data_IF_888836995919
#
_entry.id   IF_888836995919
#
_cell.length_a   1.000
_cell.length_b   1.000
_cell.length_c   1.000
_cell.angle_alpha   90.00
_cell.angle_beta   90.00
_cell.angle_gamma   90.00
#
_symmetry.space_group_name_H-M   'P 1'
#
loop_
_entity.id
_entity.type
_entity.pdbx_description
1 polymer ?
#
# COMPACT_ATOMS: atom_id res chain seq x y z
N UNK A 1 -14.78 -28.35 -7.36
CA UNK A 1 -13.92 -28.81 -6.96
C UNK A 1 -13.07 -30.42 -6.46
N UNK A 2 -12.24 -30.79 -6.29
CA UNK A 2 -11.49 -32.16 -6.66
C UNK A 2 -11.00 -31.55 -4.84
N UNK A 3 -10.89 -33.14 -4.57
CA UNK A 3 -10.37 -33.03 -2.98
C UNK A 3 -9.29 -33.30 -2.96
N UNK A 4 -8.50 -32.14 -2.45
CA UNK A 4 -7.16 -32.65 -2.53
C UNK A 4 -6.68 -33.70 -0.72
N UNK A 5 -5.71 -34.02 -0.83
CA UNK A 5 -5.11 -35.10 0.16
C UNK A 5 -3.95 -34.17 1.09
N UNK A 6 -4.21 -34.72 2.40
CA UNK A 6 -2.60 -33.97 3.19
C UNK A 6 -1.46 -34.38 2.64
N UNK A 7 -0.73 -34.09 2.29
CA UNK A 7 0.95 -34.49 2.13
C UNK A 7 1.55 -34.70 3.50
N UNK A 8 1.71 -33.27 4.42
CA UNK A 8 2.49 -33.28 5.30
C UNK A 8 1.71 -32.09 6.14
N UNK A 9 2.32 -32.62 7.63
CA UNK A 9 2.10 -31.82 8.55
C UNK A 9 3.15 -31.53 9.54
N UNK A 10 3.45 -30.33 10.37
CA UNK A 10 4.74 -29.95 10.93
C UNK A 10 3.98 -28.89 11.96
N UNK A 11 4.70 -28.86 13.07
CA UNK A 11 4.56 -27.83 13.98
C UNK A 11 5.84 -26.93 13.80
N UNK A 12 5.58 -25.47 14.14
CA UNK A 12 6.84 -25.44 13.88
C UNK A 12 7.10 -24.68 15.64
N UNK A 13 8.03 -24.41 15.97
CA UNK A 13 8.59 -23.87 17.50
C UNK A 13 7.98 -22.18 17.49
N UNK A 14 7.49 -21.84 18.66
CA UNK A 14 7.28 -20.38 18.92
C UNK A 14 8.43 -19.73 18.94
N UNK A 15 8.29 -18.66 17.31
CA UNK A 15 9.96 -17.74 17.94
C UNK A 15 9.08 -16.01 18.25
N UNK A 16 9.27 -15.99 19.26
CA UNK A 16 8.84 -14.50 19.31
C UNK A 16 7.24 -13.51 20.19
N UNK A 17 7.35 -12.64 19.92
CA UNK A 17 6.48 -11.40 21.01
C UNK A 17 5.65 -10.83 19.86
N UNK A 18 4.82 -11.46 18.48
CA UNK A 18 4.00 -9.98 17.45
C UNK A 18 2.73 -10.24 18.61
N UNK A 19 2.84 -9.93 20.00
CA UNK A 19 1.36 -10.18 20.19
C UNK A 19 0.73 -8.33 20.53
N UNK A 20 1.35 -7.78 19.84
CA UNK A 20 0.18 -6.29 20.12
C UNK A 20 0.63 -5.58 18.73
N UNK A 21 0.42 -6.17 17.63
CA UNK A 21 -0.02 -5.61 16.48
C UNK A 21 -1.63 -6.36 15.56
N UNK A 22 -2.33 -5.50 15.42
CA UNK A 22 -3.23 -5.70 14.26
C UNK A 22 -3.14 -6.82 13.27
N UNK A 23 -3.92 -7.67 13.75
CA UNK A 23 -4.39 -9.11 12.47
C UNK A 23 -4.34 -8.29 10.75
N UNK A 24 -5.03 -7.15 10.51
CA UNK A 24 -4.84 -6.13 9.73
C UNK A 24 -3.71 -5.89 9.20
N UNK A 25 -2.85 -5.29 10.08
CA UNK A 25 -1.28 -4.59 9.91
C UNK A 25 -0.23 -5.98 9.90
N UNK A 26 -0.29 -7.23 10.32
CA UNK A 26 0.38 -8.67 9.91
C UNK A 26 0.23 -8.81 8.72
N UNK A 27 -0.97 -8.80 7.89
CA UNK A 27 -1.66 -9.39 6.86
C UNK A 27 -1.15 -8.68 5.49
N UNK A 28 -0.92 -7.23 5.68
CA UNK A 28 -0.26 -5.68 4.89
C UNK A 28 0.94 -6.16 5.03
N UNK A 29 1.79 -6.65 6.22
CA UNK A 29 3.45 -6.76 6.13
C UNK A 29 3.87 -8.13 5.91
N UNK A 30 3.30 -8.76 5.93
CA UNK A 30 3.09 -10.25 4.93
C UNK A 30 3.37 -10.61 3.79
N UNK A 31 2.10 -9.56 3.05
CA UNK A 31 2.31 -9.22 1.72
C UNK A 31 3.45 -8.33 1.47
N UNK A 32 3.57 -7.32 2.21
CA UNK A 32 4.95 -6.89 1.50
C UNK A 32 5.97 -7.08 1.51
N UNK A 33 6.14 -8.26 2.96
CA UNK A 33 7.68 -9.14 3.27
C UNK A 33 7.98 -10.66 1.41
N UNK A 34 6.55 -10.75 1.31
CA UNK A 34 6.79 -11.70 0.25
C UNK A 34 7.11 -11.23 -0.63
N UNK A 35 6.54 -9.68 -1.37
CA UNK A 35 6.44 -8.62 -2.29
C UNK A 35 8.20 -8.22 -2.10
N UNK A 36 8.43 -8.07 -1.20
CA UNK A 36 10.43 -7.91 -1.17
C UNK A 36 11.10 -8.74 -1.50
N UNK A 37 11.13 -9.76 -0.60
CA UNK A 37 11.77 -11.38 -1.08
C UNK A 37 11.56 -11.75 -2.67
N UNK A 38 10.55 -11.34 -2.61
CA UNK A 38 10.14 -12.23 -4.28
C UNK A 38 11.29 -10.82 -5.46
N UNK A 39 10.86 -9.63 -5.09
CA UNK A 39 11.09 -8.71 -5.69
C UNK A 39 10.26 -8.28 -6.51
N UNK A 40 8.63 -8.64 -6.59
CA UNK A 40 7.73 -8.57 -7.19
C UNK A 40 6.56 -7.83 -6.81
N UNK A 41 6.19 -6.74 -7.33
CA UNK A 41 4.78 -5.98 -6.88
C UNK A 41 3.23 -7.19 -6.95
N UNK A 42 2.43 -7.57 -5.90
CA UNK A 42 1.52 -7.94 -6.09
C UNK A 42 0.31 -7.31 -6.59
N UNK A 43 -0.23 -8.16 -7.60
CA UNK A 43 -1.24 -8.10 -7.82
C UNK A 43 -2.92 -8.58 -7.45
N UNK A 44 -3.35 -7.31 -6.54
CA UNK A 44 -4.99 -7.56 -6.00
C UNK A 44 -6.10 -7.49 -6.70
N UNK A 45 -6.98 -8.71 -6.02
CA UNK A 45 -8.26 -9.04 -6.90
C UNK A 45 -8.91 -9.07 -5.69
N UNK A 46 -10.26 -8.33 -6.02
CA UNK A 46 -10.85 -8.59 -4.61
C UNK A 46 -12.47 -9.17 -5.38
N UNK A 47 -13.11 -10.28 -4.28
CA UNK A 47 -14.62 -10.86 -4.86
C UNK A 47 -15.18 -10.62 -3.43
N UNK A 48 -16.02 -9.58 -3.69
CA UNK A 48 -17.09 -9.25 -2.85
C UNK A 48 -18.00 -9.94 -2.30
N UNK A 49 -18.55 -10.98 -3.20
CA UNK A 49 -19.59 -12.13 -2.78
C UNK A 49 -19.18 -13.08 -1.40
N UNK A 50 -17.83 -13.29 -1.82
CA UNK A 50 -17.05 -14.58 -1.13
C UNK A 50 -16.25 -13.58 0.47
N UNK A 51 -16.51 -12.09 0.32
CA UNK A 51 -15.43 -11.48 1.29
C UNK A 51 -14.04 -11.78 1.02
N UNK A 52 -13.51 -12.38 -0.26
CA UNK A 52 -12.04 -12.88 -0.20
C UNK A 52 -11.07 -11.71 -0.93
N UNK A 53 -10.37 -11.89 -0.86
CA UNK A 53 -9.07 -11.04 -1.61
C UNK A 53 -7.94 -12.13 -2.51
N UNK A 54 -7.73 -12.17 -3.00
CA UNK A 54 -6.54 -12.83 -4.00
C UNK A 54 -5.68 -11.24 -4.33
N UNK A 55 -4.21 -12.22 -4.09
CA UNK A 55 -2.97 -11.49 -3.87
C UNK A 55 -2.17 -12.79 -4.98
N UNK A 56 -1.98 -12.30 -6.16
CA UNK A 56 -1.26 -12.85 -6.95
C UNK A 56 0.52 -12.12 -6.69
N UNK A 57 1.09 -13.16 -7.07
CA UNK A 57 2.85 -12.74 -7.24
C UNK A 57 2.86 -13.48 -8.19
N UNK A 58 2.86 -12.65 -9.37
CA UNK A 58 3.27 -13.13 -10.97
C UNK A 58 4.60 -13.40 -11.26
N UNK A 59 4.77 -14.38 -11.10
CA UNK A 59 6.39 -15.52 -11.28
C UNK A 59 6.85 -15.87 -10.35
N UNK A 60 5.83 -15.88 -8.67
CA UNK A 60 6.74 -16.33 -7.70
C UNK A 60 6.95 -17.21 -7.52
N UNK A 61 8.29 -17.48 -6.58
CA UNK A 61 8.70 -18.78 -6.49
C UNK A 61 8.68 -19.08 -4.83
N UNK A 62 8.35 -20.05 -4.32
CA UNK A 62 8.85 -20.08 -3.12
C UNK A 62 9.26 -21.66 -2.29
N UNK A 63 10.08 -21.31 -1.52
CA UNK A 63 10.27 -22.78 -1.10
C UNK A 63 9.39 -22.81 0.23
N UNK A 64 9.16 -23.81 0.36
CA UNK A 64 7.70 -23.86 1.46
C UNK A 64 8.48 -24.04 2.82
N UNK A 65 9.82 -24.64 3.00
CA UNK A 65 9.86 -24.70 4.27
C UNK A 65 10.58 -23.32 5.13
N UNK A 66 11.32 -22.67 3.88
CA UNK A 66 11.62 -21.07 4.02
C UNK A 66 10.85 -20.47 4.12
N UNK A 67 9.66 -20.54 3.64
CA UNK A 67 8.13 -19.65 3.91
C UNK A 67 7.92 -20.01 5.49
N UNK A 68 7.96 -21.25 5.66
CA UNK A 68 7.43 -21.35 7.29
C UNK A 68 7.70 -21.67 8.16
N UNK A 69 9.45 -21.59 8.05
CA UNK A 69 11.03 -20.77 8.56
C UNK A 69 10.66 -19.12 9.31
N UNK A 70 9.99 -18.47 8.58
CA UNK A 70 10.53 -16.84 8.64
C UNK A 70 9.18 -16.78 8.79
N UNK A 71 7.88 -17.07 8.02
CA UNK A 71 6.58 -16.20 8.38
C UNK A 71 5.37 -16.99 8.77
N UNK A 72 5.46 -18.41 9.06
CA UNK A 72 4.42 -19.33 9.78
C UNK A 72 3.95 -18.85 11.34
N UNK A 73 4.52 -18.07 11.85
CA UNK A 73 3.80 -17.90 13.31
C UNK A 73 2.95 -16.32 12.69
N UNK A 74 3.22 -15.64 12.02
CA UNK A 74 2.32 -14.39 11.19
C UNK A 74 1.61 -14.92 10.28
N UNK A 75 1.60 -16.24 9.70
CA UNK A 75 0.47 -17.18 9.09
C UNK A 75 -0.37 -17.40 10.15
N UNK A 76 0.07 -17.95 11.15
CA UNK A 76 -0.70 -18.55 11.96
C UNK A 76 -1.41 -17.38 12.54
N UNK A 77 -0.74 -16.70 13.24
CA UNK A 77 -1.76 -15.37 14.00
C UNK A 77 -2.82 -14.68 12.83
N UNK A 78 -3.16 -14.42 11.92
CA UNK A 78 -3.57 -13.27 10.75
C UNK A 78 -4.53 -14.50 10.76
N UNK A 79 -4.28 -16.28 10.61
CA UNK A 79 -4.87 -16.86 10.18
C UNK A 79 -6.52 -17.22 11.53
N UNK A 80 -6.21 -16.96 12.44
CA UNK A 80 -7.13 -16.79 14.24
C UNK A 80 -8.11 -16.17 13.61
N UNK A 81 -7.86 -14.52 12.76
CA UNK A 81 -8.76 -13.78 12.57
C UNK A 81 -9.24 -14.05 11.00
N UNK A 82 -8.62 -14.01 10.21
CA UNK A 82 -8.56 -14.27 8.66
C UNK A 82 -7.99 -15.01 7.89
N UNK A 83 -9.22 -16.08 7.36
CA UNK A 83 -8.55 -17.20 6.87
C UNK A 83 -7.46 -17.07 6.10
N UNK A 84 -6.38 -17.43 5.97
CA UNK A 84 -5.62 -17.51 5.50
C UNK A 84 -4.90 -18.97 4.07
N UNK A 85 -4.41 -18.64 3.05
CA UNK A 85 -4.20 -20.09 2.60
C UNK A 85 -3.44 -19.51 1.12
N UNK A 86 -2.10 -20.08 1.35
CA UNK A 86 -1.04 -19.87 -0.05
C UNK A 86 -1.07 -21.22 -0.70
N UNK A 87 -0.85 -20.67 -2.49
CA UNK A 87 -1.52 -21.78 -3.25
C UNK A 87 -0.15 -21.41 -4.25
N UNK A 88 0.04 -22.45 -5.03
CA UNK A 88 0.96 -21.99 -6.50
C UNK A 88 1.09 -23.54 -6.89
N UNK A 89 1.93 -23.68 -8.18
CA UNK A 89 2.01 -24.53 -9.04
C UNK A 89 3.24 -25.72 -8.43
N UNK A 90 3.01 -26.85 -8.22
CA UNK A 90 4.14 -27.70 -8.63
C UNK A 90 4.21 -28.60 -9.72
N UNK A 91 5.65 -28.83 -9.87
CA UNK A 91 6.31 -29.24 -11.14
C UNK A 91 4.96 -28.70 -12.29
N UNK A 92 5.07 -27.06 -12.58
CA UNK A 92 4.35 -26.64 -13.78
C UNK A 92 1.97 -27.45 -13.48
N UNK A 93 1.90 -28.43 -13.43
CA UNK A 93 0.94 -28.84 -13.77
C UNK A 93 -0.22 -28.98 -12.43
N UNK A 94 0.17 -28.86 -11.50
CA UNK A 94 -0.62 -29.84 -10.03
C UNK A 94 -0.21 -28.51 -8.73
N UNK A 95 -1.55 -28.09 -8.64
CA UNK A 95 -1.84 -26.72 -7.94
C UNK A 95 -1.55 -27.40 -6.40
N UNK A 96 -0.13 -27.14 -5.65
CA UNK A 96 -0.31 -27.12 -4.14
C UNK A 96 -0.62 -26.05 -3.33
N UNK A 97 -1.08 -26.48 -2.12
CA UNK A 97 -1.65 -25.82 -0.83
C UNK A 97 -0.87 -25.77 0.18
N UNK A 98 -0.84 -24.50 0.74
CA UNK A 98 -0.36 -24.20 2.14
C UNK A 98 -1.23 -23.39 3.08
N UNK A 99 -1.35 -24.14 4.08
CA UNK A 99 -2.19 -23.83 4.54
C UNK A 99 -1.24 -23.83 6.51
N UNK A 100 -1.56 -22.45 7.20
CA UNK A 100 -1.22 -22.38 8.62
C UNK A 100 -1.99 -22.02 9.26
N UNK A 101 -1.98 -22.33 10.45
CA UNK A 101 -3.22 -22.12 11.51
C UNK A 101 -2.32 -22.54 13.23
N UNK A 102 -3.05 -21.98 14.08
CA UNK A 102 -2.58 -22.08 15.55
C UNK A 102 -3.73 -22.76 16.27
N UNK A 103 -3.19 -24.06 16.60
CA UNK A 103 -3.90 -24.90 17.22
C UNK A 103 -3.65 -25.27 18.94
N UNK A 104 -4.27 -25.26 20.15
CA UNK A 104 -3.54 -25.04 21.86
C UNK A 104 -2.05 -24.56 21.68
N UNK A 105 -2.18 -23.02 20.97
CA UNK A 105 -0.78 -22.28 21.24
C UNK A 105 0.81 -23.07 20.37
N UNK A 106 0.16 -23.89 19.60
CA UNK A 106 1.19 -24.46 18.35
C UNK A 106 0.75 -24.37 17.02
N UNK A 107 1.60 -23.66 16.67
CA UNK A 107 1.67 -23.31 15.42
C UNK A 107 1.74 -24.74 14.14
N UNK A 108 0.38 -24.82 13.17
CA UNK A 108 0.43 -26.23 12.49
C UNK A 108 0.45 -25.65 11.27
N UNK A 109 0.97 -26.32 10.33
CA UNK A 109 1.14 -26.08 9.16
C UNK A 109 0.55 -27.75 7.84
N UNK A 110 0.01 -27.27 7.40
CA UNK A 110 -0.65 -28.22 6.30
C UNK A 110 -0.60 -27.97 4.81
N UNK A 111 0.09 -28.91 4.22
CA UNK A 111 0.81 -28.78 3.03
C UNK A 111 -0.71 -29.84 2.00
N UNK A 112 -0.94 -29.35 0.88
CA UNK A 112 -1.63 -30.37 0.35
C UNK A 112 -1.72 -30.39 -1.10
N UNK A 113 -1.70 -31.34 -1.61
CA UNK A 113 -1.59 -31.55 -3.17
C UNK A 113 -2.86 -32.67 -4.20
N UNK A 114 -3.07 -32.56 -4.84
CA UNK A 114 -4.43 -33.29 -5.84
C UNK A 114 -3.72 -34.65 -5.72
N UNK A 115 -2.02 -34.81 -5.97
CA UNK A 115 -1.35 -36.62 -6.11
C UNK A 115 -1.40 -36.83 -4.61
N UNK A 116 -1.28 -36.18 -3.37
CA UNK A 116 -0.95 -36.75 -2.80
C UNK A 116 0.99 -37.23 -2.55
N UNK A 117 1.65 -36.56 -3.30
CA UNK A 117 3.25 -36.00 -3.22
C UNK A 117 3.76 -35.69 -2.16
N UNK A 118 4.39 -35.44 -2.01
CA UNK A 118 5.65 -34.11 -1.25
C UNK A 118 5.93 -33.47 -2.40
N UNK A 119 5.88 -31.58 -1.87
CA UNK A 119 6.32 -31.02 -2.65
C UNK A 119 6.96 -29.63 -1.20
N UNK A 120 7.94 -29.10 -1.97
CA UNK A 120 8.80 -28.28 -1.19
C UNK A 120 8.84 -26.57 -1.79
N UNK A 121 8.56 -26.70 -3.52
CA UNK A 121 8.37 -25.69 -4.59
C UNK A 121 7.40 -25.31 -4.64
N UNK A 122 6.49 -23.94 -4.49
CA UNK A 122 5.43 -23.38 -5.28
C UNK A 122 5.85 -22.04 -6.10
N UNK A 123 5.62 -22.30 -7.49
CA UNK A 123 5.62 -21.86 -8.55
C UNK A 123 4.15 -20.55 -8.93
N UNK A 124 4.10 -19.35 -9.51
CA UNK A 124 3.11 -18.81 -9.86
C UNK A 124 1.91 -18.55 -8.64
N UNK A 125 2.83 -18.22 -7.49
CA UNK A 125 2.48 -17.88 -6.33
C UNK A 125 1.17 -17.30 -5.91
N UNK A 126 0.26 -17.43 -5.18
CA UNK A 126 -0.53 -16.59 -4.69
C UNK A 126 -1.35 -16.83 -3.72
N UNK A 127 -2.02 -16.26 -3.09
CA UNK A 127 -2.43 -16.06 -1.63
C UNK A 127 -3.94 -15.44 -1.27
N UNK A 128 -4.85 -16.48 -0.75
CA UNK A 128 -6.24 -16.01 -0.42
C UNK A 128 -6.54 -15.48 1.24
N UNK A 129 -7.29 -14.33 0.99
CA UNK A 129 -7.65 -14.09 2.53
C UNK A 129 -8.78 -13.23 2.68
N UNK A 130 -9.66 -14.07 3.48
CA UNK A 130 -10.89 -13.65 3.80
C UNK A 130 -11.64 -13.20 4.99
N UNK A 131 -11.84 -11.72 4.76
CA UNK A 131 -13.12 -11.14 5.76
C UNK A 131 -13.87 -11.05 6.46
N UNK A 132 -14.14 -10.55 7.47
CA UNK A 132 -15.16 -10.70 8.51
C UNK A 132 -16.74 -9.97 7.83
N UNK A 133 -15.97 -8.35 7.29
CA UNK A 133 -17.17 -7.75 6.69
C UNK A 133 -16.56 -7.24 5.51
N UNK A 134 -16.99 -6.12 4.77
CA UNK A 134 -16.82 -5.57 3.38
C UNK A 134 -16.48 -4.73 3.49
N UNK A 135 -16.29 -3.89 4.74
CA UNK A 135 -15.20 -2.86 5.40
C UNK A 135 -14.17 -3.21 5.66
N UNK A 136 -13.88 -4.08 6.08
CA UNK A 136 -12.46 -4.61 6.27
C UNK A 136 -12.12 -5.36 4.61
N UNK A 137 -12.45 -6.05 3.96
CA UNK A 137 -12.01 -6.37 2.74
C UNK A 137 -11.86 -4.77 1.73
N UNK A 138 -12.75 -4.06 1.85
CA UNK A 138 -12.12 -2.13 1.06
C UNK A 138 -11.34 -1.90 1.63
N UNK A 139 -10.94 -1.77 3.22
CA UNK A 139 -9.52 -1.60 3.57
C UNK A 139 -8.29 -2.00 2.90
N UNK A 140 -8.08 -3.28 3.18
CA UNK A 140 -7.53 -4.22 3.11
C UNK A 140 -6.90 -4.22 1.36
N UNK A 141 -8.14 -3.90 0.35
CA UNK A 141 -8.10 -4.14 -1.13
C UNK A 141 -7.69 -3.04 -1.35
N UNK A 142 -7.50 -1.93 -0.62
CA UNK A 142 -7.06 -0.13 -0.87
C UNK A 142 -5.72 -0.39 -0.51
N UNK A 143 -5.29 -0.99 0.47
CA UNK A 143 -3.94 -1.62 1.50
C UNK A 143 -2.79 -1.97 0.27
N UNK A 144 -3.59 -3.23 0.02
CA UNK A 144 -2.87 -4.19 -0.52
C UNK A 144 -2.28 -3.71 -1.61
N UNK A 145 -3.39 -3.00 -2.64
CA UNK A 145 -2.86 -2.53 -4.03
C UNK A 145 -2.00 -1.60 -4.40
N UNK A 146 -1.45 -0.81 -2.91
CA UNK A 146 -0.30 0.24 -2.70
C UNK A 146 1.16 -0.21 -2.23
N UNK A 147 1.07 -1.75 -1.96
CA UNK A 147 2.18 -2.24 -1.86
C UNK A 147 3.06 -2.12 -3.12
N UNK A 148 4.62 -2.10 -2.88
CA UNK A 148 5.54 -1.49 -3.67
C UNK A 148 6.60 -2.05 -2.90
N UNK A 149 7.13 -3.26 -3.29
CA UNK A 149 8.68 -3.72 -2.44
C UNK A 149 9.66 -2.82 -2.26
N UNK A 150 9.92 -1.55 -3.14
CA UNK A 150 10.73 -0.57 -3.04
C UNK A 150 10.13 0.39 -2.04
N UNK A 151 9.17 0.55 -1.72
CA UNK A 151 8.33 1.86 -0.68
C UNK A 151 8.26 1.90 0.62
N UNK A 152 8.76 2.15 1.70
CA UNK A 152 8.64 2.12 3.08
C UNK A 152 7.39 2.41 3.99
N UNK A 153 6.54 2.74 3.12
CA UNK A 153 4.97 3.58 3.51
C UNK A 153 3.72 3.25 2.50
N UNK A 154 3.08 2.88 3.00
CA UNK A 154 1.35 3.21 2.53
C UNK A 154 1.12 4.30 2.46
N UNK A 155 -0.06 4.91 1.59
CA UNK A 155 -0.74 6.10 2.07
C UNK A 155 -2.34 5.63 1.58
N UNK A 156 -3.28 5.68 2.30
CA UNK A 156 -4.44 5.31 2.51
C UNK A 156 -5.83 6.71 3.04
N UNK A 157 -6.70 6.49 2.19
CA UNK A 157 -8.03 7.84 2.68
C UNK A 157 -8.07 7.53 3.94
N UNK A 158 -8.33 8.89 4.52
CA UNK A 158 -7.82 9.55 5.57
C UNK A 158 -9.40 8.90 6.48
N UNK A 159 -10.66 8.86 5.79
CA UNK A 159 -11.16 7.88 6.21
C UNK A 159 -11.29 6.70 6.85
N UNK A 160 -10.36 5.91 6.87
CA UNK A 160 -9.67 4.66 7.48
C UNK A 160 -9.35 5.13 8.88
N UNK A 161 -9.01 6.53 9.29
CA UNK A 161 -8.36 6.63 10.95
C UNK A 161 -9.52 6.79 12.09
N UNK A 162 -10.93 6.83 11.23
CA UNK A 162 -11.48 6.72 12.38
C UNK A 162 -12.80 5.53 12.38
N UNK A 163 -11.96 4.56 11.63
CA UNK A 163 -12.24 3.10 11.33
C UNK A 163 -12.08 2.31 12.80
N UNK A 164 -12.79 1.91 13.87
CA UNK A 164 -12.66 1.21 15.02
C UNK A 164 -11.54 -0.15 14.71
N UNK A 165 -11.67 -0.80 13.60
CA UNK A 165 -10.24 -2.12 13.35
C UNK A 165 -9.51 -1.51 12.77
N UNK A 166 -9.38 -0.53 12.38
CA UNK A 166 -8.33 0.01 11.70
C UNK A 166 -7.22 1.03 12.60
N UNK A 167 -8.04 0.44 14.13
CA UNK A 167 -6.79 1.67 15.27
C UNK A 167 -5.58 0.68 15.32
N UNK A 168 -4.38 1.43 15.96
CA UNK A 168 -2.88 1.44 15.79
C UNK A 168 -2.33 1.11 14.38
N UNK A 169 -3.23 0.71 13.47
CA UNK A 169 -2.55 0.45 12.28
C UNK A 169 -1.07 1.36 11.61
N UNK A 170 -1.93 2.47 11.59
CA UNK A 170 -1.47 4.05 10.95
C UNK A 170 -0.07 4.59 12.01
N UNK A 171 0.63 5.10 11.10
CA UNK A 171 1.48 5.95 11.96
C UNK A 171 0.67 7.43 12.64
N UNK A 172 0.93 7.33 13.68
CA UNK A 172 0.43 8.10 14.76
C UNK A 172 0.30 9.72 14.70
N UNK A 173 -0.23 10.54 14.85
CA UNK A 173 0.13 12.13 15.63
C UNK A 173 0.66 12.91 13.88
N UNK A 174 0.38 12.40 12.51
CA UNK A 174 0.42 12.98 11.47
C UNK A 174 -0.35 13.72 11.05
N UNK A 175 -0.38 15.10 11.02
CA UNK A 175 -1.23 16.19 10.42
C UNK A 175 -1.37 16.49 8.54
N UNK A 176 -1.14 14.74 8.23
CA UNK A 176 -1.32 14.59 6.70
C UNK A 176 -2.90 14.44 6.19
N UNK A 177 -3.04 14.44 4.71
CA UNK A 177 -4.40 14.52 4.07
C UNK A 177 -4.96 13.21 4.34
N UNK A 178 -3.80 12.20 4.06
CA UNK A 178 -3.41 10.61 3.73
C UNK A 178 -3.03 9.63 5.14
N UNK A 179 -3.59 8.95 5.61
CA UNK A 179 -3.70 8.05 6.65
C UNK A 179 -2.05 7.10 5.81
N UNK A 180 -0.95 7.22 6.72
CA UNK A 180 -0.18 6.15 6.34
C UNK A 180 0.24 4.87 7.48
N UNK A 181 0.61 3.75 6.97
CA UNK A 181 0.75 2.50 7.03
C UNK A 181 2.52 2.25 6.81
N UNK A 182 3.38 2.23 7.85
CA UNK A 182 4.64 1.72 7.84
C UNK A 182 5.32 0.68 7.32
N UNK A 183 5.41 0.04 6.52
CA UNK A 183 6.03 -1.30 5.72
C UNK A 183 7.47 -1.85 6.01
N UNK A 184 8.17 -0.96 6.26
CA UNK A 184 9.40 -1.70 6.54
C UNK A 184 10.16 -0.41 7.41
N UNK A 185 11.73 -0.46 7.55
CA UNK A 185 12.26 0.56 8.71
C UNK A 185 12.21 1.97 7.81
N UNK A 186 11.82 2.59 8.69
CA UNK A 186 11.83 4.38 8.23
C UNK A 186 13.05 4.87 8.81
N UNK A 187 13.80 5.72 7.39
CA UNK A 187 15.00 6.44 7.71
C UNK A 187 14.65 7.52 7.63
N UNK A 188 14.05 8.26 6.78
CA UNK A 188 13.28 9.90 6.47
C UNK A 188 12.04 9.88 6.88
N UNK A 189 10.84 9.45 7.58
CA UNK A 189 9.56 9.77 7.56
C UNK A 189 9.18 10.36 6.66
N UNK A 190 9.12 11.91 6.33
CA UNK A 190 8.89 12.81 5.92
C UNK A 190 9.01 12.50 4.07
N UNK A 191 10.10 11.93 3.64
CA UNK A 191 10.95 11.58 2.46
C UNK A 191 9.77 9.80 2.30
N UNK A 192 9.74 8.79 3.04
CA UNK A 192 9.30 7.67 2.97
C UNK A 192 7.44 8.30 2.51
N UNK A 193 6.94 9.19 3.42
CA UNK A 193 5.53 9.13 3.35
C UNK A 193 5.10 10.06 2.01
N UNK A 194 6.23 10.84 1.45
CA UNK A 194 6.18 11.58 0.13
C UNK A 194 6.28 10.77 -1.40
N UNK A 195 7.33 9.44 -0.85
CA UNK A 195 7.42 8.15 -1.86
C UNK A 195 6.63 7.22 -1.92
N UNK A 196 5.71 7.37 -0.49
CA UNK A 196 4.20 6.47 -0.65
C UNK A 196 2.92 6.83 -1.77
N UNK A 197 2.85 8.24 -2.42
CA UNK A 197 1.82 8.61 -2.93
C UNK A 197 2.03 8.30 -4.18
N UNK A 198 0.63 7.81 -4.75
CA UNK A 198 0.94 8.01 -6.10
C UNK A 198 0.07 9.01 -6.99
N UNK A 199 0.51 8.78 -8.05
CA UNK A 199 0.35 10.42 -8.65
C UNK A 199 -1.12 10.92 -8.49
N UNK A 200 -2.09 9.81 -8.61
CA UNK A 200 -3.60 9.44 -8.19
C UNK A 200 -4.08 10.39 -7.05
N UNK A 201 -3.04 9.97 -6.10
CA UNK A 201 -3.28 10.76 -4.64
C UNK A 201 -3.00 12.07 -4.76
N UNK A 202 -1.34 12.42 -5.50
CA UNK A 202 -0.97 13.90 -5.40
C UNK A 202 -1.95 14.55 -6.14
N UNK A 203 -2.87 13.86 -7.10
CA UNK A 203 -3.89 14.84 -8.09
C UNK A 203 -5.20 14.54 -6.96
N UNK A 204 -5.28 14.05 -5.80
CA UNK A 204 -6.02 14.69 -4.59
C UNK A 204 -5.83 15.84 -3.83
N UNK A 205 -4.22 15.68 -3.99
CA UNK A 205 -3.60 17.02 -2.64
C UNK A 205 -3.89 18.19 -3.41
N UNK A 206 -3.20 18.56 -5.13
CA UNK A 206 -3.85 19.26 -5.58
C UNK A 206 -4.79 19.72 -5.73
N UNK A 207 -5.95 18.98 -5.96
CA UNK A 207 -7.54 19.30 -6.20
C UNK A 207 -8.04 20.09 -5.20
N UNK A 208 -7.61 19.53 -3.69
CA UNK A 208 -8.04 20.25 -2.21
C UNK A 208 -7.43 21.71 -2.25
N UNK A 209 -5.68 21.80 -2.60
CA UNK A 209 -5.31 23.08 -2.18
C UNK A 209 -6.09 23.72 -3.57
N UNK A 210 -6.12 23.45 -4.80
CA UNK A 210 -7.02 24.36 -6.36
C UNK A 210 -8.29 25.04 -6.00
N UNK A 211 -9.06 24.02 -5.67
CA UNK A 211 -10.90 23.66 -5.01
C UNK A 211 -11.15 24.57 -3.59
N UNK A 212 -10.23 24.24 -2.89
CA UNK A 212 -10.74 25.25 -0.93
C UNK A 212 -9.53 25.72 -1.11
N UNK A 213 -8.40 26.11 -1.54
CA UNK A 213 -7.34 27.07 -0.73
C UNK A 213 -6.69 26.12 0.21
N UNK A 214 -7.18 25.02 0.68
CA UNK A 214 -6.31 24.07 1.48
C UNK A 214 -5.06 23.68 1.43
N UNK A 215 -3.86 24.16 2.34
CA UNK A 215 -2.73 23.22 2.32
C UNK A 215 -2.30 22.54 2.77
N UNK A 216 -2.15 21.04 2.35
CA UNK A 216 -1.76 19.81 3.20
C UNK A 216 -0.41 19.31 3.91
N UNK A 217 -0.02 18.82 4.83
CA UNK A 217 1.34 18.35 5.32
C UNK A 217 1.96 17.92 4.78
N UNK A 218 1.39 16.81 3.50
CA UNK A 218 2.27 16.70 2.51
C UNK A 218 3.30 17.55 1.66
N UNK A 219 2.05 18.92 1.24
CA UNK A 219 2.75 20.37 0.87
C UNK A 219 4.40 21.01 1.35
N UNK A 220 4.03 20.62 3.13
CA UNK A 220 4.98 21.64 3.83
C UNK A 220 6.11 20.92 3.81
N UNK A 221 6.01 19.12 4.16
CA UNK A 221 7.16 18.05 3.86
C UNK A 221 7.97 18.44 2.38
N UNK A 222 7.20 18.31 1.41
CA UNK A 222 7.68 18.73 -0.03
C UNK A 222 8.37 19.69 -0.65
N UNK A 223 7.82 21.04 0.24
CA UNK A 223 8.65 22.20 -0.11
C UNK A 223 9.91 22.50 1.03
N UNK A 224 9.86 21.74 2.07
CA UNK A 224 10.93 21.79 3.19
C UNK A 224 11.93 20.86 2.27
N UNK A 225 11.96 19.62 1.71
CA UNK A 225 12.88 19.02 1.03
C UNK A 225 13.39 19.93 -0.24
N UNK A 226 12.63 20.80 -1.05
CA UNK A 226 12.59 21.36 -2.16
C UNK A 226 13.70 22.54 -1.74
N UNK A 227 13.28 23.11 -0.54
CA UNK A 227 14.63 24.39 -0.01
C UNK A 227 15.56 23.99 0.18
N UNK A 228 15.72 22.49 0.64
CA UNK A 228 17.21 21.93 1.42
C UNK A 228 17.96 21.38 0.00
N UNK A 229 17.14 21.45 -1.75
CA UNK A 229 18.04 21.08 -2.67
C UNK A 229 17.99 19.69 -2.74
N UNK A 230 16.86 18.85 -1.59
CA UNK A 230 16.50 17.33 -2.08
C UNK A 230 15.44 16.78 -2.57
N UNK A 231 14.80 17.89 -3.20
CA UNK A 231 13.03 17.34 -4.07
C UNK A 231 13.44 16.27 -5.21
N UNK A 232 13.40 14.98 -4.07
CA UNK A 232 13.25 13.86 -4.99
C UNK A 232 11.47 14.03 -5.65
N UNK A 233 11.74 13.49 -6.57
CA UNK A 233 10.40 13.00 -7.96
C UNK A 233 9.52 14.11 -8.15
N UNK A 234 10.47 15.37 -7.73
CA UNK A 234 9.27 16.43 -8.62
C UNK A 234 8.24 16.18 -9.77
N UNK A 235 8.89 16.06 -10.80
CA UNK A 235 8.76 14.63 -12.06
C UNK A 235 6.67 14.48 -11.84
N UNK A 236 6.56 13.61 -10.69
CA UNK A 236 5.24 13.47 -10.15
C UNK A 236 4.29 14.34 -10.04
N UNK A 237 5.02 14.90 -9.14
CA UNK A 237 3.88 16.60 -8.52
C UNK A 237 3.72 17.32 -9.83
N UNK A 238 4.25 17.51 -10.33
CA UNK A 238 4.36 18.53 -11.44
C UNK A 238 3.20 17.94 -12.74
N UNK A 239 3.78 16.58 -12.93
CA UNK A 239 2.62 15.23 -13.91
C UNK A 239 1.06 15.46 -13.16
N UNK A 240 0.62 15.41 -11.76
CA UNK A 240 -0.07 15.38 -11.35
C UNK A 240 -0.73 16.54 -10.81
N UNK A 241 0.16 17.87 -10.75
CA UNK A 241 -0.58 19.42 -11.29
C UNK A 241 -0.77 18.66 -12.48
N UNK A 242 -0.08 19.12 -13.47
CA UNK A 242 -0.71 19.58 -15.29
C UNK A 242 -2.23 18.28 -15.35
N UNK A 243 -2.20 17.14 -14.65
CA UNK A 243 -3.46 16.27 -14.89
C UNK A 243 -4.40 17.00 -14.08
N UNK A 244 -4.41 17.73 -12.84
CA UNK A 244 -5.30 18.00 -12.45
C UNK A 244 -5.92 19.09 -12.64
N UNK A 245 -4.79 20.00 -13.15
CA UNK A 245 -5.26 21.43 -13.78
C UNK A 245 -6.32 20.67 -14.97
N UNK A 246 -5.97 19.93 -16.15
CA UNK A 246 -7.31 20.01 -17.13
C UNK A 246 -8.10 19.11 -16.07
N UNK A 247 -8.04 18.37 -15.67
CA UNK A 247 -9.41 17.78 -14.63
C UNK A 247 -10.21 18.76 -14.16
N UNK A 248 -9.88 19.77 -13.81
CA UNK A 248 -10.13 20.77 -13.32
C UNK A 248 -10.67 22.16 -14.55
N UNK A 249 -10.26 22.22 -15.18
CA UNK A 249 -10.40 23.06 -16.63
C UNK A 249 -10.05 24.41 -15.96
N UNK A 250 -8.44 24.31 -15.31
CA UNK A 250 -8.24 25.51 -15.10
C UNK A 250 -6.80 25.79 -16.41
N UNK A 251 -7.42 27.09 -16.59
CA UNK A 251 -6.38 27.63 -17.55
C UNK A 251 -5.39 28.23 -16.93
N UNK A 252 -3.74 28.86 -17.46
CA UNK A 252 -2.58 29.41 -17.60
C UNK A 252 -2.30 30.11 -18.78
N UNK A 253 -2.93 31.33 -18.55
CA UNK A 253 -2.22 32.31 -19.68
C UNK A 253 -1.27 32.73 -19.53
N UNK A 254 0.07 32.94 -20.14
CA UNK A 254 1.46 33.80 -20.51
C UNK A 254 0.82 35.08 -20.78
N UNK A 255 0.77 36.33 -20.82
CA UNK A 255 1.00 37.34 -21.40
C UNK A 255 1.68 38.01 -20.94
N UNK A 256 3.41 38.83 -21.47
CA UNK A 256 4.19 40.14 -21.52
C UNK A 256 4.29 39.97 -20.59
N UNK A 257 5.31 39.10 -19.67
CA UNK A 257 5.88 39.07 -18.73
C UNK A 257 4.99 38.93 -17.28
N UNK A 258 3.37 38.61 -17.22
CA UNK A 258 2.30 37.67 -16.20
C UNK A 258 1.85 37.11 -16.79
N UNK A 259 1.22 36.14 -15.33
CA UNK A 259 0.27 35.19 -15.73
C UNK A 259 -0.88 35.35 -15.73
N UNK A 260 -1.96 34.87 -15.58
CA UNK A 260 -3.44 35.01 -15.10
C UNK A 260 -3.64 33.36 -14.81
N UNK A 261 -3.80 32.92 -14.20
CA UNK A 261 -4.71 31.55 -13.43
C UNK A 261 -5.95 31.29 -13.70
N UNK A 262 -6.73 30.79 -14.57
CA UNK A 262 -8.65 31.18 -14.57
C UNK A 262 -9.40 29.98 -14.05
N UNK A 263 -10.10 29.64 -13.15
CA UNK A 263 -10.59 28.43 -13.16
C UNK A 263 -11.70 28.22 -13.92
N UNK A 264 -12.31 27.09 -13.69
CA UNK A 264 -13.62 26.75 -15.05
C UNK A 264 -14.89 27.80 -15.06
N UNK A 265 -14.64 29.03 -13.87
CA UNK A 265 -15.73 29.47 -13.98
C UNK A 265 -15.46 31.13 -14.25
N UNK A 266 -13.98 30.89 -15.09
CA UNK A 266 -13.61 32.28 -15.69
C UNK A 266 -12.64 33.14 -14.86
N UNK A 267 -13.05 32.87 -13.03
CA UNK A 267 -12.65 33.55 -12.02
C UNK A 267 -11.10 33.75 -12.22
N UNK A 268 -9.98 34.82 -11.81
CA UNK A 268 -8.78 34.43 -11.45
C UNK A 268 -8.27 33.97 -10.26
N UNK A 269 -7.50 33.43 -10.45
CA UNK A 269 -7.02 32.62 -8.96
C UNK A 269 -5.68 33.46 -8.85
N UNK A 270 -5.65 34.09 -7.63
CA UNK A 270 -4.28 35.65 -7.10
C UNK A 270 -3.62 34.58 -6.53
N UNK A 271 -2.54 34.05 -6.83
CA UNK A 271 -1.08 33.17 -6.00
C UNK A 271 0.01 34.48 -6.03
N UNK A 272 0.46 34.24 -4.80
CA UNK A 272 1.47 34.94 -4.73
C UNK A 272 2.65 34.10 -3.91
N UNK A 273 3.59 34.34 -4.08
CA UNK A 273 4.99 33.90 -3.27
C UNK A 273 5.26 34.10 -2.04
N UNK A 274 4.77 35.25 -1.79
CA UNK A 274 4.68 36.16 -0.66
C UNK A 274 3.99 35.41 0.40
N UNK A 275 2.89 34.55 -0.23
CA UNK A 275 2.01 33.77 0.83
C UNK A 275 2.96 32.74 1.95
N UNK A 276 2.36 32.40 2.95
CA UNK A 276 2.85 31.14 3.98
C UNK A 276 2.32 30.29 3.49
N UNK A 277 1.53 29.81 2.18
CA UNK A 277 1.22 28.34 1.93
C UNK A 277 2.67 27.46 1.21
N UNK A 278 2.90 26.44 1.28
CA UNK A 278 3.98 25.66 1.05
C UNK A 278 3.38 24.99 -0.31
N UNK A 279 2.08 24.98 -1.07
CA UNK A 279 1.25 24.38 -1.99
C UNK A 279 1.55 25.42 -2.98
N UNK A 280 1.22 26.44 -2.49
CA UNK A 280 1.44 27.72 -3.18
C UNK A 280 2.44 28.31 -4.00
N UNK A 281 3.61 28.10 -3.18
CA UNK A 281 5.38 28.11 -3.70
C UNK A 281 5.32 27.57 -4.53
N UNK A 282 5.09 26.14 -4.09
CA UNK A 282 5.25 25.12 -5.03
C UNK A 282 4.68 25.41 -6.37
N UNK A 283 3.36 25.60 -6.69
CA UNK A 283 2.82 25.60 -7.37
C UNK A 283 3.36 26.58 -8.71
N UNK A 284 3.86 27.87 -8.19
CA UNK A 284 4.34 28.75 -8.75
C UNK A 284 5.83 28.38 -9.43
N UNK A 285 6.51 27.60 -8.32
CA UNK A 285 8.09 26.71 -8.49
C UNK A 285 8.13 26.07 -9.42
N UNK A 286 6.80 25.16 -9.58
CA UNK A 286 6.53 24.51 -11.07
C UNK A 286 6.24 25.21 -12.29
N UNK A 287 5.53 26.23 -12.11
CA UNK A 287 5.59 26.94 -13.11
C UNK A 287 6.31 27.45 -13.54
N UNK A 288 7.47 28.18 -12.91
CA UNK A 288 8.16 29.13 -13.44
C UNK A 288 9.23 28.55 -12.71
N UNK A 289 10.11 27.60 -12.80
CA UNK A 289 11.49 26.64 -12.47
C UNK A 289 12.72 27.88 -12.14
N UNK A 290 12.75 28.93 -13.36
CA UNK A 290 13.84 29.93 -12.90
C UNK A 290 13.80 31.30 -12.04
N UNK A 291 12.51 31.29 -11.63
CA UNK A 291 12.30 31.89 -10.34
C UNK A 291 12.59 31.93 -8.93
#
# INVERSE_FOLDING_TARGET
MQKKIIVSSCKIDSVGSVRDMSPLKMAILLVYEISHTLRIKPQVYSLQDERTLWVLFPEGCIECDELLEEYGMIMALISKHYPLTLYGMIDELEEGEVEVRMEHEEVLCKKRSFTGKGFNMLTSVYMTLKFNSLIELSFMDEGLRQIDFNKKCIALCSKWRVAPFAAKIFIPNLLTYYAYIETGEIDNLESNLLEALTVKQIMGLWTVFLTEGTTTGEFEYLYDQFSQGRALKMAYWELALRLTLSQLNIKIDYTDNTFKIENQEGKCMRLDFASSSAAEKLFLKILFPSS
#
